data_IF_033383569262
#
_entry.id   IF_033383569262
#
_cell.length_a   1.000
_cell.length_b   1.000
_cell.length_c   1.000
_cell.angle_alpha   90.00
_cell.angle_beta   90.00
_cell.angle_gamma   90.00
#
_symmetry.space_group_name_H-M   'P 1'
#
loop_
_entity.id
_entity.type
_entity.pdbx_description
1 polymer ?
#
# COMPACT_ATOMS: atom_id res chain seq x y z
N UNK A 1 15.82 17.57 34.18
CA UNK A 1 14.51 16.99 34.11
C UNK A 1 14.03 17.71 32.58
N UNK A 2 13.77 16.67 32.06
CA UNK A 2 12.82 17.74 30.55
C UNK A 2 11.45 18.51 30.51
N UNK A 3 11.62 19.50 30.80
CA UNK A 3 10.56 20.92 30.73
C UNK A 3 8.78 19.92 30.08
N UNK A 4 7.67 20.60 30.30
CA UNK A 4 6.49 19.91 29.58
C UNK A 4 6.97 19.84 27.71
N UNK A 5 7.38 20.82 27.28
CA UNK A 5 7.92 21.30 26.03
C UNK A 5 8.44 20.32 25.77
N UNK A 6 9.71 19.90 26.00
CA UNK A 6 10.42 18.54 25.87
C UNK A 6 9.56 17.53 25.94
N UNK A 7 9.06 17.05 26.81
CA UNK A 7 8.53 15.88 26.51
C UNK A 7 7.17 15.49 25.23
N UNK A 8 7.05 16.85 25.28
CA UNK A 8 5.70 16.94 23.78
C UNK A 8 6.47 16.96 22.84
N UNK A 9 7.68 17.32 22.68
CA UNK A 9 8.24 17.45 21.72
C UNK A 9 8.84 15.58 21.13
N UNK A 10 9.15 15.38 22.21
CA UNK A 10 9.71 13.73 22.51
C UNK A 10 8.64 12.72 21.57
N UNK A 11 7.18 13.21 22.09
CA UNK A 11 6.12 11.97 21.70
C UNK A 11 5.61 12.70 20.09
N UNK A 12 5.81 13.66 20.17
CA UNK A 12 5.95 13.95 19.09
C UNK A 12 6.51 13.46 17.87
N UNK A 13 7.75 13.58 18.28
CA UNK A 13 8.94 12.91 17.00
C UNK A 13 8.64 11.50 17.22
N UNK A 14 8.38 10.59 18.49
CA UNK A 14 8.02 9.26 18.30
C UNK A 14 7.05 9.02 17.32
N UNK A 15 6.21 9.59 17.40
CA UNK A 15 4.40 9.34 16.08
C UNK A 15 5.06 9.91 14.96
N UNK A 16 5.76 10.84 14.68
CA UNK A 16 6.36 11.67 13.74
C UNK A 16 7.27 10.48 12.70
N UNK A 17 7.92 9.04 14.03
CA UNK A 17 8.87 8.40 13.17
C UNK A 17 7.88 7.27 12.60
N UNK A 18 7.08 6.51 13.22
CA UNK A 18 6.02 5.84 12.90
C UNK A 18 5.64 6.18 11.67
N UNK A 19 4.79 7.72 11.24
CA UNK A 19 4.16 8.09 10.46
C UNK A 19 5.35 8.15 9.16
N UNK A 20 6.14 8.49 9.51
CA UNK A 20 7.18 8.05 8.56
C UNK A 20 7.27 6.93 7.94
N UNK A 21 7.76 6.39 8.80
CA UNK A 21 7.86 4.94 8.61
C UNK A 21 6.98 3.73 7.53
N UNK A 22 5.82 4.75 7.28
CA UNK A 22 4.62 3.92 6.57
C UNK A 22 4.86 4.95 5.11
N UNK A 23 5.24 5.86 5.21
CA UNK A 23 5.05 6.69 3.93
C UNK A 23 5.75 6.59 2.84
N UNK A 24 4.59 6.37 1.80
CA UNK A 24 5.11 6.29 0.23
C UNK A 24 5.04 4.30 -0.02
N UNK A 25 4.20 3.83 1.06
CA UNK A 25 3.94 2.53 1.18
C UNK A 25 2.76 2.06 -0.34
N UNK A 26 2.96 1.28 -0.63
CA UNK A 26 1.54 0.73 -1.23
C UNK A 26 0.39 0.40 -0.77
N UNK A 27 -0.95 0.48 -0.81
CA UNK A 27 -2.33 -0.23 -0.90
C UNK A 27 -1.73 -1.63 -0.21
N UNK A 28 -1.48 -2.42 -1.08
CA UNK A 28 -0.54 -3.63 -0.65
C UNK A 28 0.48 -4.11 0.24
N UNK A 29 1.35 -3.11 0.45
CA UNK A 29 2.04 -2.79 1.48
C UNK A 29 1.54 -2.87 2.84
N UNK A 30 0.05 -1.86 2.85
CA UNK A 30 -0.47 -1.36 4.05
C UNK A 30 -1.31 -2.48 4.98
N UNK A 31 -2.21 -3.44 3.56
CA UNK A 31 -3.01 -3.80 3.96
C UNK A 31 -3.19 -5.28 3.45
N UNK A 32 -2.04 -5.82 2.87
CA UNK A 32 -2.10 -7.23 2.43
C UNK A 32 -0.52 -8.06 2.99
N UNK A 33 0.47 -7.19 3.54
CA UNK A 33 1.58 -8.46 3.30
C UNK A 33 1.83 -7.87 4.89
N UNK A 34 2.03 -9.02 5.43
CA UNK A 34 2.20 -9.15 6.81
C UNK A 34 3.97 -8.67 7.46
N UNK A 35 3.53 -7.89 8.27
CA UNK A 35 5.05 -7.84 8.73
C UNK A 35 5.96 -8.45 9.94
N UNK A 36 5.22 -9.44 10.35
CA UNK A 36 5.17 -10.27 11.63
C UNK A 36 4.28 -11.29 11.19
N UNK A 37 3.81 -12.26 12.53
CA UNK A 37 2.92 -13.21 12.79
C UNK A 37 1.63 -12.53 11.92
N UNK A 38 0.83 -12.50 10.83
CA UNK A 38 -0.31 -12.68 10.44
C UNK A 38 -0.79 -11.32 11.00
N UNK A 39 0.06 -10.05 11.28
CA UNK A 39 -0.27 -8.60 11.07
C UNK A 39 -0.18 -7.79 10.04
N UNK A 40 -0.42 -7.41 9.01
CA UNK A 40 -0.29 -6.22 8.41
C UNK A 40 0.14 -4.81 8.91
N UNK A 41 0.46 -4.23 8.20
CA UNK A 41 0.61 -2.49 9.04
C UNK A 41 -0.39 -1.94 9.36
N UNK A 42 -1.58 -2.19 8.65
CA UNK A 42 -3.07 -1.55 9.55
C UNK A 42 -3.27 -2.18 10.54
N UNK A 43 -3.12 -3.53 10.79
CA UNK A 43 -3.20 -4.35 12.12
C UNK A 43 -2.36 -3.84 13.01
N UNK A 44 -1.04 -2.83 12.89
CA UNK A 44 -0.26 -2.36 13.98
C UNK A 44 -0.66 -1.42 13.99
N UNK A 45 -0.98 -0.66 13.51
CA UNK A 45 -1.66 0.89 13.73
C UNK A 45 -2.51 1.02 14.42
N UNK A 46 -3.80 -0.35 14.01
CA UNK A 46 -5.20 -0.76 15.20
C UNK A 46 -4.66 -1.02 16.61
N UNK A 47 -3.66 -1.53 16.81
CA UNK A 47 -3.06 -2.12 17.92
C UNK A 47 -2.69 -0.84 18.74
N UNK A 48 -1.74 -0.01 18.11
CA UNK A 48 -1.30 1.52 18.63
C UNK A 48 -2.31 2.35 19.08
N UNK A 49 -3.78 2.24 18.10
CA UNK A 49 -4.81 2.87 18.56
C UNK A 49 -5.31 2.75 19.33
N UNK A 50 -5.46 1.28 19.94
CA UNK A 50 -5.82 0.67 20.93
C UNK A 50 -5.34 0.92 22.33
N UNK A 51 -3.79 1.08 22.21
CA UNK A 51 -3.03 1.50 22.96
C UNK A 51 -3.25 3.29 23.52
N UNK A 52 -3.85 3.68 22.40
CA UNK A 52 -3.89 5.50 22.51
C UNK A 52 -5.23 5.89 23.33
N UNK A 53 -6.19 4.93 22.86
CA UNK A 53 -7.81 4.64 23.77
C UNK A 53 -7.59 4.91 24.94
N UNK A 54 -6.55 3.61 25.37
CA UNK A 54 -6.41 3.01 26.95
C UNK A 54 -5.69 4.29 27.28
N UNK A 55 -4.65 4.72 26.83
CA UNK A 55 -3.90 5.83 27.79
C UNK A 55 -5.33 7.11 27.53
N UNK A 56 -5.92 7.61 27.03
CA UNK A 56 -6.99 9.19 27.13
C UNK A 56 -8.29 8.21 28.22
N UNK A 57 -8.38 6.98 28.51
CA UNK A 57 -8.94 6.76 29.66
C UNK A 57 -8.20 6.98 31.03
N UNK A 58 -7.02 6.17 30.68
CA UNK A 58 -6.00 6.31 32.34
C UNK A 58 -5.30 7.26 32.56
N UNK A 59 -5.05 8.41 31.90
CA UNK A 59 -4.36 9.80 32.24
C UNK A 59 -5.42 10.55 33.19
N UNK A 60 -6.78 10.80 32.96
CA UNK A 60 -7.44 11.40 33.77
C UNK A 60 -7.54 10.76 34.78
N UNK A 61 -7.82 9.21 35.33
CA UNK A 61 -7.89 8.95 36.45
C UNK A 61 -6.20 8.98 37.02
N UNK A 62 -5.30 8.82 36.58
CA UNK A 62 -4.03 9.45 37.34
C UNK A 62 -4.13 10.58 37.60
N UNK A 63 -3.89 11.39 37.19
CA UNK A 63 -4.53 13.41 37.24
C UNK A 63 -5.25 13.25 38.50
N UNK A 64 -6.11 12.54 38.40
CA UNK A 64 -7.12 12.43 39.61
C UNK A 64 -6.50 11.70 40.90
N UNK A 65 -5.43 11.25 41.18
CA UNK A 65 -4.91 10.46 41.68
C UNK A 65 -5.78 9.12 42.38
N UNK A 66 -5.97 8.84 41.04
CA UNK A 66 -7.00 7.38 40.88
C UNK A 66 -6.41 6.65 40.18
N UNK A 67 -4.94 5.84 40.15
CA UNK A 67 -4.52 5.21 39.83
C UNK A 67 -4.78 3.89 40.04
N UNK A 68 -5.04 3.47 41.10
CA UNK A 68 -5.95 2.49 42.03
C UNK A 68 -6.69 1.95 40.77
N UNK A 69 -7.54 2.85 39.94
CA UNK A 69 -8.64 2.47 39.87
C UNK A 69 -8.36 2.12 37.68
N UNK A 70 -7.25 2.47 37.31
CA UNK A 70 -6.79 1.89 36.24
C UNK A 70 -6.72 0.18 35.87
N UNK A 71 -7.70 -0.11 35.31
CA UNK A 71 -8.26 -1.65 35.51
C UNK A 71 -6.92 -2.18 34.35
N UNK A 72 -6.23 -3.57 35.17
CA UNK A 72 -5.35 -4.50 34.32
C UNK A 72 -5.86 -4.56 33.36
N UNK A 73 -5.08 -5.45 32.29
CA UNK A 73 -5.66 -5.77 30.72
C UNK A 73 -4.11 -7.22 30.75
N UNK A 74 -4.97 -8.34 30.14
CA UNK A 74 -3.92 -9.31 29.58
C UNK A 74 -3.56 -8.83 28.30
N UNK A 75 -2.48 -8.46 27.61
CA UNK A 75 -1.71 -7.69 26.69
C UNK A 75 -1.93 -8.06 25.74
N UNK A 76 -1.54 -9.32 25.30
CA UNK A 76 -2.33 -10.24 23.60
C UNK A 76 -3.53 -10.06 23.47
N UNK A 77 -4.79 -10.36 24.82
CA UNK A 77 -6.56 -10.15 24.33
C UNK A 77 -6.45 -8.69 23.96
N UNK A 78 -5.86 -7.82 24.94
CA UNK A 78 -5.96 -6.46 24.82
C UNK A 78 -5.69 -5.95 23.30
N UNK A 79 -4.70 -6.85 22.52
CA UNK A 79 -3.79 -6.06 21.00
C UNK A 79 -4.85 -7.16 20.26
N UNK A 80 -5.32 -7.76 20.35
CA UNK A 80 -6.35 -8.88 19.65
C UNK A 80 -7.88 -8.10 19.17
N UNK A 81 -8.14 -7.79 20.83
CA UNK A 81 -9.68 -6.81 21.10
C UNK A 81 -9.30 -5.94 19.66
N UNK A 82 -8.31 -5.02 19.86
CA UNK A 82 -8.19 -3.56 19.56
C UNK A 82 -8.09 -4.17 17.59
N UNK A 83 -7.44 -4.96 17.34
CA UNK A 83 -7.14 -5.37 15.88
C UNK A 83 -8.79 -5.59 15.68
N UNK A 84 -9.38 -6.12 16.06
CA UNK A 84 -10.98 -6.76 15.94
C UNK A 84 -11.81 -5.69 16.30
N UNK A 85 -11.90 -4.91 16.64
CA UNK A 85 -12.49 -3.41 16.88
C UNK A 85 -12.22 -2.93 15.59
N UNK A 86 -11.10 -2.57 14.81
CA UNK A 86 -11.18 -1.88 13.57
C UNK A 86 -10.69 -2.55 12.32
N UNK A 87 -11.41 -4.30 12.91
CA UNK A 87 -10.53 -4.59 11.16
C UNK A 87 -11.72 -4.26 10.07
N UNK A 88 -12.79 -4.49 10.04
CA UNK A 88 -13.38 -3.66 8.79
C UNK A 88 -13.76 -1.99 8.85
N UNK A 89 -12.03 -1.34 9.41
CA UNK A 89 -12.11 0.14 8.89
C UNK A 89 -10.62 0.50 7.90
N UNK A 90 -11.55 0.72 6.78
CA UNK A 90 -10.23 1.73 5.66
C UNK A 90 -8.66 1.95 6.54
N UNK A 91 -7.60 2.25 5.87
CA UNK A 91 -6.60 2.46 6.34
C UNK A 91 -6.58 3.48 6.64
N UNK A 92 -6.85 4.48 5.44
CA UNK A 92 -7.19 5.56 6.10
C UNK A 92 -8.08 6.44 7.37
N UNK A 93 -8.99 5.60 7.49
CA UNK A 93 -9.63 5.83 8.62
C UNK A 93 -9.19 5.64 9.95
N UNK A 94 -8.36 4.37 9.93
CA UNK A 94 -7.65 4.09 11.10
C UNK A 94 -6.29 5.14 11.49
N UNK A 95 -5.87 5.47 10.08
CA UNK A 95 -4.55 6.32 10.09
C UNK A 95 -5.43 7.98 10.71
N UNK A 96 -6.21 8.26 10.66
CA UNK A 96 -6.68 9.25 11.11
C UNK A 96 -7.08 9.63 12.23
N UNK A 97 -8.27 8.06 12.87
CA UNK A 97 -7.96 8.09 14.66
C UNK A 97 -6.63 7.70 14.92
N UNK A 98 -6.03 7.65 14.50
CA UNK A 98 -4.28 7.52 15.44
C UNK A 98 -3.74 9.08 15.34
N UNK A 99 -3.92 9.51 14.29
CA UNK A 99 -3.38 11.14 14.84
C UNK A 99 -4.50 12.05 15.11
N UNK A 100 -5.67 11.75 15.48
CA UNK A 100 -6.57 13.05 16.22
C UNK A 100 -6.57 12.06 17.68
N UNK A 101 -6.74 11.14 18.47
CA UNK A 101 -5.84 10.39 19.67
C UNK A 101 -5.01 10.70 20.00
N UNK A 102 -3.76 10.81 19.39
CA UNK A 102 -2.29 11.58 19.57
C UNK A 102 -2.60 12.74 20.14
N UNK A 103 -3.15 13.49 18.94
CA UNK A 103 -3.76 15.32 18.92
C UNK A 103 -4.08 15.72 20.69
N UNK A 104 -5.27 14.45 20.76
CA UNK A 104 -6.13 14.26 22.21
C UNK A 104 -5.08 14.18 23.77
N UNK A 105 -4.22 13.04 23.92
CA UNK A 105 -3.14 12.94 24.12
C UNK A 105 -2.62 13.73 24.76
N UNK A 106 -1.52 14.64 23.45
CA UNK A 106 -0.45 15.70 23.27
C UNK A 106 -1.47 17.19 24.18
N UNK A 107 -2.89 17.37 24.00
CA UNK A 107 -4.03 18.39 24.60
C UNK A 107 -3.49 17.84 25.91
N UNK A 108 -4.11 16.72 26.44
CA UNK A 108 -4.02 16.38 27.63
C UNK A 108 -2.43 16.66 28.54
N UNK A 109 -1.87 16.14 28.30
CA UNK A 109 -0.59 16.57 28.84
C UNK A 109 0.41 18.01 28.96
N UNK A 110 -0.14 18.25 27.57
CA UNK A 110 0.39 19.63 27.44
C UNK A 110 -0.19 20.86 28.80
N UNK A 111 -1.01 20.37 29.41
CA UNK A 111 -2.15 21.20 30.38
C UNK A 111 -1.75 20.70 31.77
N UNK A 112 -0.75 19.71 31.95
CA UNK A 112 -0.38 19.54 32.67
C UNK A 112 1.17 20.24 33.70
N UNK A 113 0.80 20.68 34.76
CA UNK A 113 2.59 21.06 35.35
C UNK A 113 3.53 20.00 35.73
N UNK A 114 4.81 20.17 35.37
CA UNK A 114 6.13 19.11 34.91
C UNK A 114 6.29 18.40 36.44
N UNK A 115 5.69 19.06 37.78
CA UNK A 115 5.95 18.29 38.91
C UNK A 115 4.79 16.80 38.81
N UNK A 116 3.39 17.42 37.92
CA UNK A 116 2.38 16.02 37.96
C UNK A 116 2.51 15.16 37.53
N UNK A 117 3.45 15.18 36.20
CA UNK A 117 4.01 14.09 35.87
C UNK A 117 4.86 12.97 36.44
N UNK A 118 5.36 13.77 36.83
CA UNK A 118 6.53 13.16 38.19
C UNK A 118 6.10 12.52 39.65
N UNK A 119 4.81 12.74 39.43
CA UNK A 119 4.18 12.20 41.04
C UNK A 119 3.85 10.89 41.10
N UNK A 120 4.28 10.46 41.77
CA UNK A 120 4.41 8.93 42.28
C UNK A 120 2.84 9.01 42.86
N UNK A 121 2.70 7.58 42.19
CA UNK A 121 1.11 6.86 42.86
C UNK A 121 0.82 5.75 42.76
N UNK A 122 0.14 4.89 43.55
CA UNK A 122 -0.29 3.79 43.57
C UNK A 122 -0.90 3.04 42.84
N UNK A 123 -0.77 1.96 42.42
CA UNK A 123 -1.59 0.93 41.23
C UNK A 123 -1.33 -0.35 41.83
N UNK A 124 -2.07 -1.35 42.36
CA UNK A 124 -2.21 -2.96 42.86
C UNK A 124 -0.90 -2.88 43.41
N UNK A 125 -0.26 -2.23 44.08
CA UNK A 125 1.57 -2.55 45.31
C UNK A 125 2.46 -1.86 44.12
N UNK A 126 2.03 -1.32 43.04
CA UNK A 126 3.19 -0.71 42.29
C UNK A 126 3.19 0.52 42.52
N UNK A 127 4.38 1.54 42.68
CA UNK A 127 4.29 3.05 42.13
C UNK A 127 4.34 2.91 40.54
N UNK A 128 3.90 4.03 40.20
CA UNK A 128 3.50 4.42 38.74
C UNK A 128 3.89 6.13 39.17
N UNK A 129 4.11 6.47 37.85
CA UNK A 129 4.42 8.20 37.58
C UNK A 129 3.73 8.17 35.87
N UNK A 130 2.81 9.67 35.38
CA UNK A 130 2.75 9.38 34.34
C UNK A 130 4.03 9.66 33.29
N UNK A 131 5.38 10.18 33.80
CA UNK A 131 6.24 9.62 33.15
C UNK A 131 6.72 8.05 32.80
N UNK A 132 6.87 7.46 33.38
CA UNK A 132 7.32 6.08 33.67
C UNK A 132 5.71 5.17 32.76
N UNK A 133 4.56 5.29 33.40
CA UNK A 133 3.85 4.70 33.22
C UNK A 133 3.07 4.85 31.24
N UNK A 134 2.99 6.30 31.08
CA UNK A 134 2.52 6.41 29.72
C UNK A 134 3.34 7.17 29.01
N UNK A 135 3.95 7.85 29.21
CA UNK A 135 4.80 9.17 28.03
C UNK A 135 6.09 7.71 28.00
N UNK A 136 6.92 7.37 28.27
CA UNK A 136 7.95 6.70 28.19
C UNK A 136 7.83 5.78 27.47
N UNK A 137 6.65 4.78 27.60
CA UNK A 137 6.06 4.03 27.09
C UNK A 137 5.58 3.86 25.98
N UNK A 138 4.70 5.23 25.14
CA UNK A 138 4.82 5.43 24.16
C UNK A 138 5.86 6.14 23.66
N UNK A 139 6.38 6.65 23.75
CA UNK A 139 7.92 6.76 23.00
C UNK A 139 8.30 5.75 22.32
N UNK A 140 8.86 4.78 23.17
CA UNK A 140 9.28 3.89 23.46
C UNK A 140 8.55 2.65 22.22
N UNK A 141 7.52 2.67 22.53
CA UNK A 141 6.31 1.93 21.71
C UNK A 141 6.46 2.71 20.21
N UNK A 142 6.20 3.37 19.63
CA UNK A 142 5.55 4.31 18.51
C UNK A 142 6.67 4.24 17.60
N UNK A 143 8.58 4.66 18.00
CA UNK A 143 9.92 4.16 17.81
C UNK A 143 9.79 2.81 17.73
N UNK A 144 9.76 1.95 18.69
CA UNK A 144 9.93 0.32 18.01
C UNK A 144 9.01 -0.01 16.75
N UNK A 145 7.94 -0.15 16.72
CA UNK A 145 7.57 -0.02 15.69
C UNK A 145 7.63 0.69 14.32
N UNK A 146 8.21 1.61 14.66
CA UNK A 146 9.18 2.81 13.28
C UNK A 146 10.36 1.95 12.89
N UNK A 147 10.83 1.38 13.72
CA UNK A 147 11.95 0.54 13.62
C UNK A 147 12.09 -0.79 12.69
N UNK A 148 10.72 -1.51 13.32
CA UNK A 148 10.14 -2.62 12.58
C UNK A 148 9.64 -2.72 11.30
N UNK A 149 9.15 -1.27 10.90
CA UNK A 149 8.32 -1.24 9.43
C UNK A 149 9.29 -0.78 9.12
N UNK A 150 10.63 -0.24 9.03
CA UNK A 150 11.70 0.10 8.36
C UNK A 150 12.54 -0.67 8.13
N UNK A 151 12.92 -1.90 9.03
CA UNK A 151 13.30 -3.30 9.02
C UNK A 151 12.72 -4.14 7.86
N UNK A 152 11.23 -4.04 8.12
CA UNK A 152 10.62 -4.76 7.21
C UNK A 152 10.70 -4.62 5.41
N UNK A 153 10.38 -2.83 5.76
CA UNK A 153 10.49 -2.29 4.10
C UNK A 153 12.09 -2.68 3.56
N UNK A 154 12.97 -2.65 4.29
CA UNK A 154 14.32 -2.78 3.86
C UNK A 154 14.05 -4.57 3.56
N UNK A 155 13.87 -5.40 4.33
CA UNK A 155 13.66 -6.63 3.60
C UNK A 155 13.55 -6.94 2.17
N UNK A 156 11.57 -6.05 2.14
CA UNK A 156 10.84 -6.45 1.03
C UNK A 156 11.73 -5.72 -0.42
N UNK A 157 12.11 -5.04 -0.15
CA UNK A 157 12.85 -3.98 -1.10
C UNK A 157 14.26 -4.70 -1.71
N UNK A 158 15.09 -5.21 -0.87
CA UNK A 158 16.25 -6.21 -0.96
C UNK A 158 15.53 -7.64 -1.44
N UNK A 159 14.37 -7.98 -1.69
CA UNK A 159 14.14 -9.12 -2.10
C UNK A 159 13.77 -9.32 -3.28
N UNK A 160 13.85 -7.82 -3.88
CA UNK A 160 13.14 -7.32 -5.29
C UNK A 160 14.01 -8.03 -6.21
N UNK A 161 13.96 -9.01 -7.20
CA UNK A 161 14.61 -9.44 -8.56
C UNK A 161 13.89 -9.13 -9.91
N UNK A 162 14.62 -8.05 -10.00
CA UNK A 162 14.42 -7.36 -11.35
C UNK A 162 14.58 -8.41 -12.37
N UNK A 163 15.15 -9.58 -12.71
CA UNK A 163 15.86 -10.31 -13.08
C UNK A 163 14.54 -11.37 -13.70
N UNK A 164 14.09 -11.73 -12.38
CA UNK A 164 12.96 -12.57 -12.63
C UNK A 164 11.94 -11.96 -13.16
N UNK A 165 11.18 -10.95 -12.38
CA UNK A 165 10.56 -9.95 -12.89
C UNK A 165 9.92 -9.48 -14.87
N UNK A 166 11.54 -9.71 -15.25
CA UNK A 166 11.81 -9.31 -16.50
C UNK A 166 11.57 -10.55 -17.20
N UNK A 167 11.42 -11.54 -16.75
CA UNK A 167 11.53 -12.91 -17.11
C UNK A 167 9.72 -13.38 -17.45
N UNK A 168 9.22 -13.06 -16.09
CA UNK A 168 7.71 -13.35 -16.58
C UNK A 168 7.04 -12.15 -17.28
N UNK A 169 7.69 -10.92 -17.76
CA UNK A 169 6.92 -10.19 -18.22
C UNK A 169 7.32 -10.38 -19.80
N UNK A 170 8.21 -10.95 -19.97
CA UNK A 170 8.67 -11.50 -21.29
C UNK A 170 7.64 -12.92 -21.46
N UNK A 171 7.59 -13.75 -20.87
CA UNK A 171 6.74 -14.49 -20.66
C UNK A 171 5.27 -14.73 -20.69
N UNK A 172 4.88 -13.18 -20.23
CA UNK A 172 3.23 -13.08 -20.49
C UNK A 172 3.21 -13.03 -21.41
N UNK A 173 4.39 -11.82 -22.17
CA UNK A 173 3.72 -11.20 -23.34
C UNK A 173 3.25 -12.12 -24.59
N UNK A 174 4.80 -13.09 -24.22
CA UNK A 174 4.67 -14.23 -25.35
C UNK A 174 3.71 -14.87 -25.15
N UNK A 175 3.35 -15.50 -23.92
CA UNK A 175 2.00 -16.46 -24.20
C UNK A 175 0.29 -15.47 -24.10
N UNK A 176 0.08 -14.49 -24.34
CA UNK A 176 -0.60 -13.42 -25.10
C UNK A 176 -0.40 -13.90 -26.74
N UNK A 177 0.58 -13.59 -27.12
CA UNK A 177 1.22 -13.13 -28.65
C UNK A 177 0.54 -14.64 -28.72
N UNK A 178 1.16 -16.12 -28.31
CA UNK A 178 0.54 -17.31 -28.63
C UNK A 178 -1.12 -17.50 -28.56
N UNK A 179 -2.13 -16.48 -27.69
CA UNK A 179 -3.31 -16.74 -27.47
C UNK A 179 -4.12 -16.00 -28.68
N UNK A 180 -3.16 -15.36 -29.64
CA UNK A 180 -3.53 -14.29 -30.62
C UNK A 180 -2.85 -14.51 -31.83
N UNK A 181 -2.09 -15.06 -32.50
CA UNK A 181 -1.36 -15.30 -33.26
C UNK A 181 -2.18 -16.75 -34.41
N UNK A 182 -1.93 -16.88 -35.57
CA UNK A 182 -2.90 -17.85 -36.94
C UNK A 182 -4.34 -17.32 -36.37
N UNK A 183 -5.10 -16.37 -35.57
CA UNK A 183 -6.64 -15.82 -36.34
C UNK A 183 -6.79 -15.22 -37.63
N UNK A 184 -7.92 -15.37 -38.42
CA UNK A 184 -8.39 -15.21 -38.88
C UNK A 184 -9.01 -13.79 -38.72
N UNK A 185 -9.40 -12.40 -39.81
CA UNK A 185 -9.78 -11.09 -39.22
C UNK A 185 -11.34 -11.59 -38.63
N UNK A 186 -12.19 -12.59 -38.78
CA UNK A 186 -13.67 -12.79 -38.08
C UNK A 186 -13.20 -12.90 -36.92
N UNK A 187 -12.13 -14.13 -36.47
CA UNK A 187 -12.22 -14.49 -34.97
C UNK A 187 -11.41 -12.98 -34.65
N UNK A 188 -10.54 -12.20 -35.16
CA UNK A 188 -9.72 -11.12 -34.37
C UNK A 188 -10.88 -10.16 -33.64
N UNK A 189 -12.19 -10.02 -34.36
CA UNK A 189 -13.29 -9.22 -34.52
C UNK A 189 -14.35 -9.53 -33.43
N UNK A 190 -14.26 -11.11 -33.44
CA UNK A 190 -15.38 -11.76 -32.72
C UNK A 190 -15.54 -11.52 -31.12
N UNK A 191 -16.60 -10.26 -30.85
CA UNK A 191 -17.03 -9.65 -29.59
C UNK A 191 -17.23 -10.71 -28.50
N UNK A 192 -16.99 -12.39 -28.55
CA UNK A 192 -17.05 -12.88 -27.52
C UNK A 192 -15.88 -13.56 -27.50
N UNK A 193 -14.82 -13.23 -27.70
CA UNK A 193 -13.52 -13.65 -27.13
C UNK A 193 -13.18 -13.85 -25.78
N UNK A 194 -13.74 -12.44 -25.08
CA UNK A 194 -13.75 -12.29 -23.43
C UNK A 194 -14.97 -11.32 -23.38
N UNK A 195 -16.04 -12.04 -22.86
CA UNK A 195 -17.65 -11.24 -22.40
C UNK A 195 -18.05 -10.86 -23.66
N UNK A 196 -17.87 -9.50 -23.63
CA UNK A 196 -18.39 -9.07 -24.79
C UNK A 196 -17.21 -8.29 -25.73
N UNK A 197 -16.09 -8.78 -25.66
CA UNK A 197 -14.95 -7.77 -26.21
C UNK A 197 -14.20 -9.10 -27.37
N UNK A 198 -13.50 -8.36 -28.07
CA UNK A 198 -12.95 -9.02 -28.67
C UNK A 198 -11.80 -9.07 -29.08
N UNK A 199 -10.79 -10.11 -29.58
CA UNK A 199 -8.98 -9.93 -29.48
C UNK A 199 -8.80 -8.74 -29.77
N UNK A 200 -9.34 -7.86 -30.33
CA UNK A 200 -8.38 -6.47 -30.94
C UNK A 200 -8.97 -5.32 -29.49
N UNK A 201 -10.21 -5.56 -29.18
CA UNK A 201 -10.37 -4.86 -28.03
C UNK A 201 -9.79 -5.13 -27.21
N UNK A 202 -9.52 -6.76 -26.70
CA UNK A 202 -8.38 -6.64 -25.33
C UNK A 202 -6.89 -5.86 -25.98
N UNK A 203 -6.33 -6.14 -27.43
CA UNK A 203 -5.04 -5.78 -27.70
C UNK A 203 -4.86 -4.31 -27.56
N UNK A 204 -5.96 -3.99 -27.66
CA UNK A 204 -6.21 -2.06 -27.87
C UNK A 204 -6.03 -1.78 -26.14
N UNK A 205 -6.86 -2.77 -25.76
CA UNK A 205 -6.72 -2.40 -24.09
C UNK A 205 -5.61 -2.35 -23.46
N UNK A 206 -4.94 -3.33 -23.59
CA UNK A 206 -3.48 -3.84 -22.77
C UNK A 206 -2.89 -2.60 -23.80
N UNK A 207 -2.76 -2.13 -24.75
CA UNK A 207 -1.82 -0.96 -25.39
C UNK A 207 -1.91 0.06 -24.07
N UNK A 208 -3.24 0.12 -23.87
CA UNK A 208 -3.34 1.85 -23.17
C UNK A 208 -2.82 1.21 -21.37
N UNK A 209 -3.10 -0.39 -21.30
CA UNK A 209 -2.41 -0.10 -19.88
C UNK A 209 -1.09 0.08 -19.80
N UNK A 210 -0.44 -0.70 -20.48
CA UNK A 210 1.06 -0.81 -20.80
C UNK A 210 1.75 0.87 -21.11
N UNK A 211 0.82 1.87 -21.65
CA UNK A 211 1.29 2.99 -21.95
C UNK A 211 0.76 3.86 -20.59
N UNK A 212 -0.07 3.43 -19.61
CA UNK A 212 0.00 4.15 -18.67
C UNK A 212 1.15 3.81 -17.49
N UNK A 213 1.49 2.36 -17.37
CA UNK A 213 2.29 2.34 -16.26
C UNK A 213 3.88 2.33 -17.13
N UNK A 214 4.03 2.85 -18.26
CA UNK A 214 5.23 3.17 -18.52
C UNK A 214 5.42 5.04 -17.91
N UNK A 215 4.38 5.25 -18.76
CA UNK A 215 3.95 7.01 -18.39
C UNK A 215 4.39 6.82 -16.48
N UNK A 216 3.66 6.20 -15.90
CA UNK A 216 3.81 6.52 -14.17
C UNK A 216 4.93 5.96 -14.35
N UNK A 217 5.38 4.90 -14.38
CA UNK A 217 6.74 4.75 -14.19
C UNK A 217 7.94 5.72 -14.69
N UNK A 218 7.82 6.02 -15.56
CA UNK A 218 8.88 7.30 -16.01
C UNK A 218 8.49 8.52 -15.04
N UNK A 219 7.43 8.63 -14.46
CA UNK A 219 7.36 10.19 -13.71
C UNK A 219 8.20 9.65 -12.14
N UNK A 220 8.21 8.30 -11.67
CA UNK A 220 9.11 7.61 -10.76
C UNK A 220 10.16 8.02 -10.74
N UNK A 221 10.78 7.49 -12.27
CA UNK A 221 12.44 6.81 -12.33
C UNK A 221 12.55 8.88 -12.44
N UNK A 222 11.38 10.09 -12.83
CA UNK A 222 12.05 11.39 -13.19
C UNK A 222 10.66 11.93 -12.72
N UNK A 223 10.45 12.57 -11.45
CA UNK A 223 9.57 13.38 -10.86
C UNK A 223 9.44 14.97 -12.05
N UNK A 224 10.23 15.50 -12.36
CA UNK A 224 10.19 16.53 -13.77
C UNK A 224 9.40 16.50 -14.74
N UNK A 225 8.66 14.67 -14.71
CA UNK A 225 8.12 14.69 -15.72
C UNK A 225 6.57 14.48 -15.07
N UNK A 226 5.30 14.59 -15.95
CA UNK A 226 4.39 15.38 -15.23
C UNK A 226 3.82 14.01 -14.47
N UNK A 227 3.11 13.86 -13.56
CA UNK A 227 2.33 13.12 -12.63
C UNK A 227 1.12 12.08 -13.80
N UNK A 228 0.84 11.48 -13.94
CA UNK A 228 -0.12 10.62 -14.34
C UNK A 228 -1.52 10.51 -13.40
N UNK A 229 -2.11 11.13 -14.04
CA UNK A 229 -3.84 11.39 -13.33
C UNK A 229 -4.32 9.95 -13.07
N UNK A 230 -4.93 9.80 -11.83
CA UNK A 230 -5.51 8.61 -11.79
C UNK A 230 -6.28 8.16 -12.94
N UNK A 231 -6.57 7.33 -13.21
CA UNK A 231 -7.58 6.64 -13.99
C UNK A 231 -8.50 5.75 -13.38
N UNK A 232 -9.72 6.01 -13.03
CA UNK A 232 -11.08 5.45 -12.39
C UNK A 232 -11.54 4.25 -12.71
N UNK A 233 -11.79 3.23 -12.48
CA UNK A 233 -12.34 2.20 -13.26
C UNK A 233 -13.58 2.16 -14.53
N UNK A 234 -14.78 3.10 -14.09
CA UNK A 234 -15.30 3.85 -15.28
C UNK A 234 -14.58 4.37 -16.74
N UNK A 235 -13.32 4.73 -16.09
CA UNK A 235 -12.54 5.34 -17.14
C UNK A 235 -12.01 3.94 -18.33
N UNK A 236 -11.04 2.92 -16.93
CA UNK A 236 -10.60 1.80 -17.41
C UNK A 236 -11.47 1.01 -18.38
N UNK A 237 -12.93 0.93 -17.99
CA UNK A 237 -13.53 0.06 -19.16
C UNK A 237 -13.78 0.90 -20.45
N UNK A 238 -13.89 2.25 -20.65
CA UNK A 238 -14.20 3.12 -21.50
C UNK A 238 -12.74 3.14 -22.60
N UNK A 239 -11.89 2.94 -21.96
CA UNK A 239 -10.64 2.68 -22.65
C UNK A 239 -10.82 1.30 -23.45
N UNK A 240 -11.33 0.55 -23.19
CA UNK A 240 -11.30 -0.35 -24.53
C UNK A 240 -12.36 0.18 -26.06
N UNK A 241 -13.31 1.24 -25.29
CA UNK A 241 -14.13 1.50 -26.96
C UNK A 241 -13.15 2.46 -27.68
N UNK A 242 -12.15 2.67 -27.31
CA UNK A 242 -10.95 4.03 -27.88
C UNK A 242 -10.35 2.97 -29.55
N UNK A 243 -10.21 1.91 -29.08
CA UNK A 243 -10.08 1.14 -30.30
C UNK A 243 -11.19 0.36 -31.41
N UNK A 244 -12.23 1.18 -31.00
CA UNK A 244 -13.44 0.22 -31.94
C UNK A 244 -13.20 0.12 -33.21
N UNK A 245 -12.82 1.86 -33.57
CA UNK A 245 -12.51 2.27 -34.95
C UNK A 245 -11.40 1.57 -35.43
N UNK A 246 -10.35 1.31 -35.18
CA UNK A 246 -8.72 1.33 -35.09
C UNK A 246 -9.37 -0.29 -36.17
N UNK A 247 -8.12 -0.70 -37.12
CA UNK A 247 -7.88 -1.65 -37.69
C UNK A 247 -7.27 -2.50 -36.54
N UNK A 248 -6.88 -4.22 -37.08
CA UNK A 248 -6.13 -4.70 -36.74
C UNK A 248 -4.29 -4.43 -36.26
N UNK A 249 -4.48 -4.36 -37.29
CA UNK A 249 -2.80 -4.02 -37.97
C UNK A 249 -2.28 -2.67 -36.88
N UNK A 250 -3.28 -1.96 -36.85
CA UNK A 250 -2.71 -0.23 -36.15
C UNK A 250 -2.87 -0.98 -35.01
N UNK A 251 -3.85 -1.70 -34.37
CA UNK A 251 -4.18 -1.97 -32.82
C UNK A 251 -2.52 -2.61 -32.75
N UNK A 252 -2.15 -4.21 -33.39
CA UNK A 252 -1.40 -4.73 -33.19
C UNK A 252 0.42 -4.07 -33.35
N UNK A 253 0.60 -3.27 -34.32
CA UNK A 253 1.49 -2.34 -34.49
C UNK A 253 1.95 -1.09 -33.09
N UNK A 254 0.82 -0.58 -32.67
CA UNK A 254 0.60 -0.35 -31.32
C UNK A 254 0.80 -0.83 -30.23
N UNK A 255 0.64 -2.14 -29.70
CA UNK A 255 1.12 -2.97 -28.96
C UNK A 255 2.15 -3.26 -28.61
N UNK A 256 3.16 -3.78 -30.50
CA UNK A 256 4.23 -4.27 -30.28
C UNK A 256 5.22 -2.91 -29.55
N UNK A 257 4.88 -1.93 -30.07
CA UNK A 257 5.46 -0.13 -29.95
C UNK A 257 5.61 -0.06 -28.93
N UNK A 258 4.74 -0.22 -27.65
CA UNK A 258 4.82 0.03 -26.58
C UNK A 258 5.06 -1.00 -25.39
N UNK A 259 5.19 -2.21 -25.69
CA UNK A 259 5.65 -3.23 -25.11
C UNK A 259 7.43 -2.67 -25.32
N UNK A 260 7.69 -2.98 -26.81
CA UNK A 260 9.36 -2.33 -26.91
C UNK A 260 9.51 -0.93 -26.11
N UNK A 261 8.81 0.24 -26.18
CA UNK A 261 9.18 1.04 -24.77
C UNK A 261 9.39 1.26 -23.84
N UNK A 262 8.41 -0.17 -23.47
CA UNK A 262 8.25 -0.50 -21.61
C UNK A 262 9.75 -1.35 -21.83
N UNK A 263 10.05 -1.89 -22.56
CA UNK A 263 12.00 -2.89 -22.59
C UNK A 263 12.92 -1.85 -22.92
N UNK A 264 12.96 -1.05 -23.24
CA UNK A 264 14.20 0.14 -23.86
C UNK A 264 13.77 1.00 -21.81
N UNK A 265 12.79 1.11 -21.81
CA UNK A 265 12.60 1.47 -19.99
C UNK A 265 13.68 1.23 -18.81
N UNK A 266 13.12 -0.06 -19.23
CA UNK A 266 13.43 -1.38 -18.29
C UNK A 266 14.95 -1.79 -18.13
N UNK A 267 15.68 -2.21 -19.48
CA UNK A 267 16.63 -2.07 -20.09
C UNK A 267 17.58 -0.82 -19.41
N UNK A 268 16.95 0.19 -19.34
CA UNK A 268 18.07 1.15 -18.50
C UNK A 268 18.13 1.59 -17.39
N UNK A 269 17.07 1.22 -16.46
CA UNK A 269 16.69 0.99 -15.09
C UNK A 269 18.13 -0.01 -14.21
N UNK A 270 18.87 0.71 -13.25
CA UNK A 270 19.76 0.67 -12.21
C UNK A 270 18.91 0.11 -11.46
N UNK A 271 20.19 -1.05 -10.33
CA UNK A 271 19.91 -1.52 -9.47
C UNK A 271 19.05 -0.77 -8.46
N UNK A 272 19.09 0.36 -7.85
CA UNK A 272 18.51 0.97 -7.07
C UNK A 272 17.36 2.04 -7.74
N UNK A 273 17.16 1.52 -9.31
CA UNK A 273 15.92 2.21 -9.57
C UNK A 273 14.19 1.56 -9.11
N UNK A 274 14.72 0.25 -9.30
CA UNK A 274 13.72 -0.51 -8.69
C UNK A 274 12.80 -0.03 -7.62
N UNK A 275 13.48 0.25 -6.50
CA UNK A 275 12.87 0.34 -5.37
C UNK A 275 12.41 1.99 -5.28
N UNK A 276 13.10 2.80 -6.24
CA UNK A 276 12.13 4.04 -6.13
C UNK A 276 10.74 4.16 -5.96
N UNK A 277 10.13 5.50 -5.02
CA UNK A 277 8.47 5.23 -4.81
C UNK A 277 7.95 6.78 -5.53
N UNK A 278 6.91 6.40 -5.81
CA UNK A 278 6.08 7.82 -6.36
C UNK A 278 4.57 7.12 -6.61
N UNK A 279 3.46 7.89 -7.33
CA UNK A 279 2.21 7.90 -7.03
C UNK A 279 1.88 7.17 -8.67
N UNK A 280 1.10 6.02 -8.14
CA UNK A 280 0.21 4.84 -9.00
C UNK A 280 -0.73 5.71 -9.91
N UNK A 281 -1.02 5.44 -11.19
CA UNK A 281 -1.75 5.82 -11.86
C UNK A 281 -3.71 5.28 -11.55
N UNK A 282 -3.77 4.93 -10.31
CA UNK A 282 -4.92 4.95 -9.50
C UNK A 282 -5.23 5.90 -8.23
N UNK A 283 -6.91 5.85 -7.59
CA UNK A 283 -6.26 6.66 -6.81
C UNK A 283 -5.91 5.93 -5.52
N UNK A 284 -5.32 7.32 -4.46
CA UNK A 284 -4.70 7.30 -3.53
C UNK A 284 -4.28 6.00 -3.06
N UNK A 285 -3.00 6.08 -4.28
CA UNK A 285 -2.31 4.91 -3.87
C UNK A 285 -0.48 5.03 -4.76
N UNK A 286 0.14 4.46 -4.15
CA UNK A 286 1.69 4.75 -4.21
C UNK A 286 3.04 3.60 -4.04
N UNK A 287 3.67 3.77 -4.75
CA UNK A 287 4.37 2.70 -4.28
C UNK A 287 5.51 2.75 -5.18
N UNK A 288 6.69 1.26 -5.00
CA UNK A 288 8.10 1.09 -5.56
C UNK A 288 7.52 0.82 -7.09
N UNK A 289 8.88 0.95 -7.77
CA UNK A 289 8.86 0.59 -9.63
C UNK A 289 8.34 -0.46 -9.78
N UNK A 290 9.44 -1.38 -8.99
CA UNK A 290 8.97 -3.08 -9.40
C UNK A 290 8.04 -3.75 -8.70
N UNK A 291 6.85 -3.02 -7.91
CA UNK A 291 5.65 -3.74 -8.07
C UNK A 291 4.49 -3.05 -9.66
N UNK A 292 4.84 -1.88 -9.22
CA UNK A 292 4.10 -0.65 -10.37
C UNK A 292 4.13 -1.86 -11.98
N UNK A 293 5.61 -2.02 -12.17
CA UNK A 293 6.08 -2.96 -13.06
C UNK A 293 5.02 -4.71 -13.14
N UNK A 294 4.91 -5.30 -11.83
CA UNK A 294 4.51 -5.92 -12.21
C UNK A 294 2.77 -6.40 -12.16
N UNK A 295 2.27 -5.06 -12.29
CA UNK A 295 1.27 -4.65 -12.73
C UNK A 295 1.07 -5.17 -13.90
N UNK A 296 1.87 -4.76 -15.07
CA UNK A 296 1.18 -5.17 -16.25
C UNK A 296 1.73 -6.49 -16.84
N UNK A 297 2.70 -7.35 -15.69
CA UNK A 297 2.23 -9.06 -15.88
C UNK A 297 1.18 -9.32 -15.36
N UNK A 298 0.36 -8.95 -13.88
CA UNK A 298 -1.14 -9.10 -13.52
C UNK A 298 -2.12 -8.75 -14.31
N UNK A 299 -2.10 -7.32 -15.23
CA UNK A 299 -3.11 -8.07 -16.31
C UNK A 299 -2.95 -7.90 -17.76
N UNK A 300 -1.91 -8.89 -17.90
CA UNK A 300 -2.04 -9.93 -19.02
C UNK A 300 -2.88 -10.91 -18.22
N UNK A 301 -2.76 -11.44 -17.09
CA UNK A 301 -3.26 -12.63 -16.10
C UNK A 301 -4.79 -12.52 -16.18
N UNK A 302 -4.73 -11.44 -16.07
CA UNK A 302 -6.27 -11.39 -15.87
C UNK A 302 -7.26 -11.59 -17.90
N UNK A 303 -6.21 -11.00 -18.85
CA UNK A 303 -6.92 -11.59 -20.06
C UNK A 303 -6.64 -12.61 -20.66
N UNK A 304 -5.49 -13.25 -20.62
CA UNK A 304 -4.50 -14.88 -21.37
C UNK A 304 -5.87 -15.95 -20.83
N UNK A 305 -6.20 -16.36 -19.73
CA UNK A 305 -7.05 -17.19 -19.63
C UNK A 305 -8.30 -17.54 -20.24
N UNK A 306 -9.28 -16.13 -20.08
CA UNK A 306 -10.22 -15.90 -21.09
C UNK A 306 -9.78 -16.28 -22.70
N UNK A 307 -8.99 -15.41 -23.31
CA UNK A 307 -8.12 -15.57 -24.52
C UNK A 307 -8.09 -17.31 -24.90
N UNK A 308 -7.91 -18.00 -24.07
CA UNK A 308 -6.92 -19.05 -24.17
C UNK A 308 -8.71 -20.41 -24.47
N UNK A 309 -9.01 -20.10 -23.37
CA UNK A 309 -10.60 -20.73 -23.69
C UNK A 309 -11.82 -20.38 -25.19
N UNK A 310 -11.10 -19.44 -25.34
CA UNK A 310 -12.07 -18.94 -26.75
C UNK A 310 -11.47 -19.55 -27.94
N UNK A 311 -10.10 -19.14 -27.33
CA UNK A 311 -9.34 -19.81 -29.10
C UNK A 311 -9.86 -21.43 -29.39
N UNK A 312 -9.60 -22.12 -28.05
CA UNK A 312 -9.75 -23.41 -27.83
C UNK A 312 -11.31 -24.31 -28.64
N UNK A 313 -11.78 -23.28 -28.41
CA UNK A 313 -13.63 -23.03 -28.90
C UNK A 313 -13.61 -22.83 -30.40
N UNK A 314 -13.14 -21.78 -30.98
CA UNK A 314 -13.30 -21.46 -32.48
C UNK A 314 -12.35 -22.42 -32.77
N UNK A 315 -10.82 -23.32 -32.57
CA UNK A 315 -10.44 -23.91 -33.23
C UNK A 315 -10.96 -25.17 -33.23
N UNK A 316 -12.06 -25.68 -32.30
CA UNK A 316 -12.53 -27.15 -32.11
C UNK A 316 -13.96 -26.74 -33.43
N UNK A 317 -14.30 -25.60 -33.61
CA UNK A 317 -15.47 -25.46 -34.70
C UNK A 317 -14.62 -24.76 -36.37
N UNK A 318 -13.70 -24.85 -36.30
CA UNK A 318 -12.93 -24.73 -37.56
C UNK A 318 -12.29 -25.95 -38.54
#
# INVERSE_FOLDING_TARGET
>A
MANIAAIISDLKYGRAKLLQAIEGLSRRELTELPIYEGWTIKEVLAHVLGWDHRVLKTLPLMIQNRASEVAGVEVDEYNQESINTWRHKSFAEILAEVQSTHRQILQIISGLEHREIDTRRERHGRIITIRSYVIDVMIEHDREHAAEIELWRKNLEQSIDPAELKTRLAQRRADFLAAITDLSEADLLDKKAAGAWSVKDIAGHITDWERLMLNAARHIHDPSLPVIRPVTDEENEAMAARHAGESWDKTFAGLTAVQQAVDDFVARLKSGDWTLRGPYPWPDDSGNLAELLDHIILHYDDHIPNLQQWRSQVMRDA
#
